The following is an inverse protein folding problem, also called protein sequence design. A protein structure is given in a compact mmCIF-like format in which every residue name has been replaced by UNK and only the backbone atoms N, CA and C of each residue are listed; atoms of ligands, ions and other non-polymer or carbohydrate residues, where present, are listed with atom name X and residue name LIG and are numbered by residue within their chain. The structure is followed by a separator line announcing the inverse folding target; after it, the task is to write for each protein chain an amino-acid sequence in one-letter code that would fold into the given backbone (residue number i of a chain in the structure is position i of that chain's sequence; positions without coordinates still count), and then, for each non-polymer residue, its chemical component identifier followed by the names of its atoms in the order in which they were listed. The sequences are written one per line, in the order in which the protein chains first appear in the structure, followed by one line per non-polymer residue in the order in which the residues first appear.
data_IF_287541286440
#
_entry.id   IF_287541286440
#
_cell.length_a   1.000
_cell.length_b   1.000
_cell.length_c   1.000
_cell.angle_alpha   90.00
_cell.angle_beta   90.00
_cell.angle_gamma   90.00
#
_symmetry.space_group_name_H-M   'P 1'
#
loop_
_entity.id
_entity.type
_entity.pdbx_description
1 polymer ?
#
# COMPACT_ATOMS: atom_id res chain seq x y z
N UNK A 1 28.01 60.90 5.37
CA UNK A 1 28.87 59.92 4.38
C UNK A 1 29.55 58.92 5.80
N UNK A 2 29.19 57.87 5.54
CA UNK A 2 28.71 56.74 6.42
C UNK A 2 29.57 55.46 5.60
N UNK A 3 30.66 55.54 6.63
CA UNK A 3 31.64 54.84 6.15
C UNK A 3 31.45 52.97 6.83
N UNK A 4 31.89 52.24 6.51
CA UNK A 4 31.29 50.64 7.17
C UNK A 4 32.47 49.87 6.63
N UNK A 5 33.38 49.86 6.81
CA UNK A 5 34.38 48.90 7.39
C UNK A 5 34.51 48.10 8.54
N UNK A 6 34.66 46.50 8.75
CA UNK A 6 35.32 45.73 9.39
C UNK A 6 36.28 45.66 10.04
N UNK A 7 37.42 46.49 10.11
CA UNK A 7 39.16 46.04 10.25
C UNK A 7 39.49 47.72 10.25
N UNK A 8 38.51 48.73 10.26
CA UNK A 8 39.48 50.22 10.66
C UNK A 8 41.26 50.43 11.35
N UNK A 9 42.03 50.78 10.84
CA UNK A 9 43.69 50.38 11.30
C UNK A 9 44.02 51.79 10.08
N UNK A 10 43.20 53.21 9.79
CA UNK A 10 44.04 54.53 8.94
C UNK A 10 45.26 54.43 8.12
N UNK A 11 44.93 53.32 7.47
CA UNK A 11 45.92 53.77 5.85
C UNK A 11 45.67 52.51 4.81
N UNK A 12 44.88 52.75 3.75
CA UNK A 12 44.58 52.25 2.60
C UNK A 12 43.57 51.31 2.49
N UNK A 13 42.08 52.06 2.37
CA UNK A 13 40.97 51.48 2.21
C UNK A 13 40.68 51.45 0.37
N UNK A 14 40.06 50.67 -0.13
CA UNK A 14 39.53 50.43 -1.07
C UNK A 14 38.01 50.69 -1.31
N UNK A 15 37.47 51.25 -2.29
CA UNK A 15 36.11 52.24 -2.97
C UNK A 15 34.72 51.80 -2.33
N UNK A 16 34.64 50.27 -2.30
CA UNK A 16 34.14 49.54 -2.30
C UNK A 16 33.16 48.63 -1.54
N UNK A 17 32.36 48.78 -0.21
CA UNK A 17 32.66 47.61 0.75
C UNK A 17 31.09 46.94 0.42
N UNK A 18 30.64 45.61 0.82
CA UNK A 18 29.93 44.68 0.40
C UNK A 18 29.25 44.70 1.94
N UNK A 19 27.70 44.77 1.41
CA UNK A 19 26.61 45.03 2.96
C UNK A 19 25.97 43.71 2.85
N UNK A 20 26.13 42.72 1.31
CA UNK A 20 25.31 41.69 0.82
C UNK A 20 25.22 40.55 2.19
N UNK A 21 26.50 39.92 2.20
CA UNK A 21 26.79 38.36 2.54
C UNK A 21 26.37 38.40 4.11
N UNK A 22 26.44 39.45 5.03
CA UNK A 22 26.29 38.82 6.08
C UNK A 22 24.57 38.53 6.63
N UNK A 23 24.08 38.48 5.37
CA UNK A 23 22.78 38.55 5.97
C UNK A 23 21.90 37.03 5.51
N UNK A 24 22.85 36.29 5.18
CA UNK A 24 22.60 34.64 4.59
C UNK A 24 23.05 33.88 5.41
N UNK A 25 24.37 33.85 6.32
CA UNK A 25 24.31 32.60 6.85
C UNK A 25 24.62 32.91 8.50
N UNK A 26 23.58 32.85 8.81
CA UNK A 26 23.50 33.40 11.02
C UNK A 26 23.16 32.06 11.08
N UNK A 27 23.81 31.03 12.50
CA UNK A 27 23.70 30.00 13.42
C UNK A 27 22.60 29.80 13.47
N UNK A 28 22.39 28.76 13.63
CA UNK A 28 20.58 28.28 14.17
C UNK A 28 20.37 28.33 15.33
N UNK A 29 21.01 28.74 16.36
CA UNK A 29 20.66 29.23 17.45
C UNK A 29 20.26 30.63 18.23
N UNK A 30 20.07 31.76 17.02
CA UNK A 30 19.80 33.23 17.66
C UNK A 30 19.42 33.83 16.73
N UNK A 31 18.10 34.61 17.14
CA UNK A 31 17.30 35.46 16.15
C UNK A 31 18.12 36.91 16.13
N UNK A 32 17.87 37.14 14.65
CA UNK A 32 18.79 38.23 14.68
C UNK A 32 17.51 39.44 14.39
N UNK A 33 18.82 40.62 15.00
CA UNK A 33 18.15 42.11 15.43
C UNK A 33 18.68 42.80 14.01
N UNK A 34 17.60 43.75 13.59
CA UNK A 34 17.73 44.80 13.10
C UNK A 34 17.61 46.31 13.85
N UNK A 35 18.30 47.26 14.11
CA UNK A 35 18.11 48.58 14.89
C UNK A 35 17.04 47.99 16.10
N UNK A 36 17.37 46.95 16.59
CA UNK A 36 16.85 47.02 18.10
C UNK A 36 15.35 45.88 17.97
N UNK A 37 15.26 45.34 17.14
CA UNK A 37 13.64 44.53 17.43
C UNK A 37 13.94 43.40 16.28
N UNK A 38 13.22 41.91 16.96
CA UNK A 38 13.74 40.76 16.35
C UNK A 38 12.61 40.87 14.54
N UNK A 39 13.01 40.24 13.78
CA UNK A 39 13.00 40.26 12.48
C UNK A 39 12.61 38.78 11.90
N UNK A 40 11.56 38.03 11.14
CA UNK A 40 11.08 36.97 10.56
C UNK A 40 12.06 36.82 9.34
N UNK A 41 12.02 35.49 9.11
CA UNK A 41 12.97 35.48 7.62
C UNK A 41 12.48 36.03 6.03
N UNK A 42 13.30 35.99 5.26
CA UNK A 42 12.97 37.16 4.11
C UNK A 42 12.07 35.62 3.18
N UNK A 43 10.79 35.57 2.60
CA UNK A 43 10.33 34.49 1.66
C UNK A 43 10.75 33.87 0.49
N UNK A 44 11.24 34.72 0.14
CA UNK A 44 12.05 34.51 -1.40
C UNK A 44 13.05 33.81 -2.06
N UNK A 45 13.98 32.90 -1.41
CA UNK A 45 14.82 32.07 -1.62
C UNK A 45 14.82 31.03 -1.18
N UNK A 46 14.15 30.04 -1.40
CA UNK A 46 13.64 28.22 -0.78
C UNK A 46 15.20 27.50 -1.10
N UNK A 47 16.30 27.81 -0.72
CA UNK A 47 17.19 26.64 -0.96
C UNK A 47 16.68 25.47 0.02
N UNK A 48 17.15 24.22 -1.13
CA UNK A 48 16.44 23.20 -0.60
C UNK A 48 17.55 22.44 -0.21
N UNK A 49 17.63 21.80 0.92
CA UNK A 49 18.81 20.99 1.52
C UNK A 49 18.78 19.32 0.61
N UNK A 50 20.53 19.37 0.51
CA UNK A 50 20.42 18.11 -0.44
C UNK A 50 19.60 16.85 0.58
N UNK A 51 19.06 16.03 -0.21
CA UNK A 51 18.71 14.93 0.86
C UNK A 51 19.37 14.02 0.97
N UNK A 52 19.33 13.17 2.33
CA UNK A 52 20.35 12.22 2.90
C UNK A 52 20.96 11.64 2.05
N UNK A 53 22.31 11.45 1.42
CA UNK A 53 23.24 10.56 0.95
C UNK A 53 23.55 11.45 -0.40
N UNK A 54 23.74 12.59 -0.93
CA UNK A 54 23.94 13.18 -1.33
C UNK A 54 25.87 13.62 -1.61
N UNK A 55 26.09 13.26 -2.05
CA UNK A 55 27.88 13.02 -2.22
C UNK A 55 28.48 14.49 -2.88
N UNK A 56 29.48 15.28 -2.06
CA UNK A 56 30.56 16.13 -2.98
C UNK A 56 30.98 16.11 -4.31
N UNK A 57 31.24 14.81 -4.09
CA UNK A 57 32.27 13.86 -5.54
C UNK A 57 31.38 13.89 -6.83
N UNK A 58 29.63 14.22 -6.58
CA UNK A 58 28.75 14.11 -7.75
C UNK A 58 28.38 15.24 -8.23
N UNK A 59 28.82 16.44 -7.29
CA UNK A 59 28.35 17.82 -7.99
C UNK A 59 29.95 17.93 -8.64
N UNK A 60 29.34 18.28 -9.92
CA UNK A 60 30.64 18.67 -11.35
C UNK A 60 30.52 20.07 -11.18
N UNK A 61 31.52 20.97 -11.12
CA UNK A 61 31.66 22.45 -11.14
C UNK A 61 31.35 23.12 -12.27
N UNK A 62 30.58 24.68 -12.22
CA UNK A 62 30.65 25.46 -12.63
C UNK A 62 31.26 25.85 -13.53
N UNK A 63 31.87 26.15 -15.00
CA UNK A 63 32.84 26.35 -15.99
C UNK A 63 32.72 27.98 -16.09
N UNK A 64 33.85 28.74 -16.14
CA UNK A 64 34.02 30.43 -16.06
C UNK A 64 34.96 30.52 -17.53
N UNK A 65 34.25 31.29 -17.96
CA UNK A 65 35.37 31.51 -19.38
C UNK A 65 35.52 32.79 -19.25
N UNK A 66 36.60 33.20 -19.05
CA UNK A 66 37.73 34.25 -18.76
C UNK A 66 38.29 34.68 -20.16
N UNK A 67 38.22 35.61 -21.06
CA UNK A 67 38.87 36.10 -22.22
C UNK A 67 39.30 34.73 -23.28
N UNK A 68 38.95 33.99 -23.47
CA UNK A 68 39.10 32.70 -23.93
C UNK A 68 39.83 31.71 -23.85
N UNK A 69 39.94 32.20 -22.30
CA UNK A 69 40.72 30.69 -21.57
C UNK A 69 39.62 29.91 -20.66
N UNK A 70 39.92 28.83 -20.94
CA UNK A 70 38.34 27.64 -20.30
C UNK A 70 39.49 27.03 -18.87
N UNK A 71 38.97 27.54 -17.55
CA UNK A 71 39.85 26.71 -16.31
C UNK A 71 38.84 25.68 -15.78
N UNK A 72 39.14 24.84 -15.28
CA UNK A 72 38.16 23.73 -14.33
C UNK A 72 38.73 23.91 -12.83
N UNK A 73 37.24 24.50 -12.07
CA UNK A 73 37.73 24.07 -10.42
C UNK A 73 36.71 23.59 -10.04
N UNK A 74 37.00 22.64 -9.04
CA UNK A 74 36.37 21.90 -8.12
C UNK A 74 36.26 22.74 -6.91
N UNK A 75 34.63 22.97 -6.16
CA UNK A 75 34.70 23.79 -5.04
C UNK A 75 34.57 25.23 -5.56
N UNK A 76 34.12 26.11 -4.50
CA UNK A 76 33.78 27.36 -4.20
C UNK A 76 35.02 28.18 -4.59
N UNK A 77 34.64 28.61 -5.53
CA UNK A 77 35.69 29.91 -6.49
C UNK A 77 35.17 31.41 -5.84
N UNK A 78 35.74 32.19 -4.99
CA UNK A 78 35.96 33.65 -4.92
C UNK A 78 36.29 34.42 -6.00
N UNK A 79 35.19 34.85 -6.37
CA UNK A 79 35.51 35.88 -7.88
C UNK A 79 34.75 37.43 -7.77
N UNK A 80 35.37 38.35 -7.54
CA UNK A 80 35.07 39.69 -7.62
C UNK A 80 35.12 40.05 -9.06
N UNK A 81 34.00 40.80 -9.41
CA UNK A 81 34.18 41.75 -10.58
C UNK A 81 34.47 41.47 -11.89
N UNK A 82 33.24 40.44 -12.90
CA UNK A 82 33.05 40.35 -13.94
C UNK A 82 31.58 39.55 -14.02
N UNK A 83 30.86 40.18 -15.20
CA UNK A 83 29.80 39.80 -15.36
C UNK A 83 29.82 37.77 -15.57
N UNK A 84 28.97 37.32 -14.58
CA UNK A 84 29.41 35.60 -14.65
C UNK A 84 27.74 35.48 -14.85
N UNK A 85 28.07 34.46 -16.18
CA UNK A 85 27.12 33.84 -16.36
C UNK A 85 27.37 32.45 -16.34
N UNK A 86 26.77 31.43 -15.28
CA UNK A 86 26.46 30.66 -14.58
C UNK A 86 25.80 29.51 -15.78
N UNK A 87 26.28 28.25 -16.05
CA UNK A 87 26.20 27.74 -16.51
C UNK A 87 26.13 26.10 -15.65
N UNK A 88 24.75 25.71 -15.15
CA UNK A 88 25.21 24.12 -14.71
C UNK A 88 24.43 23.28 -15.82
N UNK A 89 25.50 22.57 -15.56
CA UNK A 89 24.95 21.14 -16.13
C UNK A 89 23.59 20.80 -15.69
N UNK A 90 22.77 20.74 -16.28
CA UNK A 90 21.57 20.06 -15.39
C UNK A 90 21.38 18.20 -15.47
N UNK A 91 20.84 18.25 -14.07
CA UNK A 91 20.21 16.63 -14.75
C UNK A 91 19.72 16.66 -15.92
N UNK A 92 20.47 15.62 -16.83
CA UNK A 92 20.03 16.04 -18.13
C UNK A 92 19.21 14.66 -18.82
N UNK A 93 18.85 13.47 -17.82
CA UNK A 93 18.67 12.72 -17.84
C UNK A 93 16.37 12.76 -18.14
N UNK A 94 16.31 12.75 -19.44
CA UNK A 94 14.72 12.35 -19.22
C UNK A 94 13.64 12.14 -17.77
N UNK A 95 12.66 12.67 -17.73
CA UNK A 95 11.81 12.76 -16.51
C UNK A 95 10.14 12.53 -16.59
N UNK A 96 10.20 11.39 -16.57
CA UNK A 96 8.90 11.07 -16.82
C UNK A 96 7.77 11.52 -15.52
N UNK A 97 6.54 11.91 -15.50
CA UNK A 97 5.59 12.55 -14.81
C UNK A 97 4.20 12.47 -14.75
N UNK A 98 3.33 12.36 -14.11
CA UNK A 98 1.99 12.51 -14.37
C UNK A 98 1.33 11.07 -14.79
N UNK A 99 2.11 9.57 -14.65
CA UNK A 99 2.12 8.25 -15.41
C UNK A 99 0.10 8.14 -14.73
N UNK A 100 -0.89 7.97 -15.88
CA UNK A 100 -1.92 7.72 -15.93
C UNK A 100 -2.70 6.91 -16.77
N UNK A 101 -3.32 5.75 -16.09
CA UNK A 101 -4.52 4.57 -16.72
C UNK A 101 -5.85 5.64 -16.93
N UNK A 102 -6.06 5.82 -18.03
CA UNK A 102 -8.46 5.94 -18.26
C UNK A 102 -8.71 5.17 -19.07
N UNK A 103 -9.22 4.34 -18.59
CA UNK A 103 -10.17 3.80 -17.22
C UNK A 103 -9.27 3.90 -16.47
N UNK A 104 -8.73 4.53 -14.53
CA UNK A 104 -7.68 3.45 -14.17
C UNK A 104 -8.21 2.55 -13.58
N UNK A 105 -9.54 1.97 -13.41
CA UNK A 105 -10.16 0.63 -13.05
C UNK A 105 -10.19 -0.23 -14.53
N UNK A 106 -9.87 -1.10 -15.43
CA UNK A 106 -11.05 -2.02 -16.29
C UNK A 106 -11.82 -3.01 -15.74
N UNK A 107 -13.21 -3.20 -16.50
CA UNK A 107 -14.04 -4.26 -16.22
C UNK A 107 -14.22 -5.36 -17.13
N UNK A 108 -13.45 -6.33 -17.42
CA UNK A 108 -13.19 -7.27 -18.32
C UNK A 108 -14.57 -8.19 -18.11
N UNK A 109 -15.86 -8.05 -18.68
CA UNK A 109 -16.78 -8.61 -18.96
C UNK A 109 -16.71 -9.75 -19.73
N UNK A 110 -16.18 -10.81 -19.86
CA UNK A 110 -15.87 -11.96 -20.74
C UNK A 110 -15.57 -11.23 -22.10
N UNK A 111 -14.89 -10.35 -21.58
CA UNK A 111 -14.21 -9.19 -23.11
C UNK A 111 -13.46 -8.72 -22.79
N UNK A 112 -11.66 -8.42 -23.71
CA UNK A 112 -10.90 -7.49 -24.10
C UNK A 112 -11.57 -5.92 -23.83
N UNK A 113 -10.37 -5.21 -22.81
CA UNK A 113 -10.99 -3.75 -22.78
C UNK A 113 -9.95 -2.63 -22.90
N UNK A 114 -9.93 -1.40 -23.78
CA UNK A 114 -9.18 -0.61 -24.35
C UNK A 114 -8.82 0.40 -22.85
N UNK A 115 -7.95 0.43 -22.87
CA UNK A 115 -7.40 1.30 -21.54
C UNK A 115 -6.27 2.51 -22.75
N UNK A 116 -6.63 3.71 -22.03
CA UNK A 116 -5.77 4.59 -22.16
C UNK A 116 -4.34 4.69 -21.44
N UNK A 117 -3.03 4.64 -21.73
CA UNK A 117 -1.72 5.15 -20.96
C UNK A 117 -0.94 6.23 -21.49
N UNK A 118 -0.99 7.07 -20.38
CA UNK A 118 -0.19 8.12 -20.79
C UNK A 118 0.41 8.80 -19.66
N UNK A 119 1.50 9.54 -19.90
CA UNK A 119 2.75 10.12 -19.31
C UNK A 119 3.10 11.68 -20.12
N UNK A 120 4.00 12.41 -19.14
CA UNK A 120 4.38 13.24 -19.26
C UNK A 120 5.77 13.42 -19.53
N UNK A 121 6.48 13.24 -20.76
CA UNK A 121 8.19 13.18 -20.66
C UNK A 121 9.17 14.64 -20.37
N UNK A 122 9.22 15.49 -19.53
CA UNK A 122 10.37 16.37 -19.92
C UNK A 122 11.48 15.79 -20.23
N UNK A 123 12.54 16.41 -21.26
CA UNK A 123 14.04 16.23 -21.68
C UNK A 123 14.41 17.65 -21.45
N UNK A 124 15.99 17.71 -20.64
CA UNK A 124 16.21 19.19 -21.11
C UNK A 124 16.99 19.30 -21.92
N UNK A 125 17.78 18.50 -22.42
CA UNK A 125 18.74 18.76 -23.49
C UNK A 125 18.13 18.40 -24.96
N UNK A 126 17.16 17.89 -25.24
CA UNK A 126 16.09 17.17 -26.68
C UNK A 126 16.51 16.09 -27.07
N UNK A 127 17.30 15.36 -26.20
CA UNK A 127 18.07 13.95 -27.11
C UNK A 127 16.93 13.26 -26.79
N UNK A 128 16.20 12.62 -26.18
CA UNK A 128 15.39 11.57 -26.05
C UNK A 128 15.55 10.71 -27.36
N UNK A 129 15.39 9.25 -26.69
CA UNK A 129 15.81 8.23 -27.74
C UNK A 129 14.75 7.67 -27.59
N UNK A 130 14.02 7.12 -26.31
CA UNK A 130 12.70 6.20 -26.78
C UNK A 130 12.10 6.37 -25.09
N UNK A 131 10.60 5.98 -25.32
CA UNK A 131 9.76 5.83 -24.04
C UNK A 131 8.99 4.68 -24.34
N UNK A 132 9.32 3.61 -23.37
CA UNK A 132 8.58 2.39 -23.17
C UNK A 132 7.72 2.22 -22.18
N UNK A 133 6.83 1.31 -22.29
CA UNK A 133 6.12 1.12 -21.36
C UNK A 133 6.41 -1.01 -21.00
N UNK A 134 6.17 -1.30 -20.17
CA UNK A 134 6.47 -3.04 -19.65
C UNK A 134 4.88 -2.99 -19.66
N UNK A 135 4.01 -4.25 -20.49
CA UNK A 135 2.56 -4.18 -20.56
C UNK A 135 2.93 -6.08 -20.02
N UNK A 136 3.89 -6.06 -19.86
CA UNK A 136 3.88 -8.10 -19.36
C UNK A 136 2.99 -8.00 -18.02
N UNK A 137 2.52 -7.25 -17.35
CA UNK A 137 1.88 -7.46 -16.12
C UNK A 137 0.44 -7.65 -16.66
N UNK A 138 0.06 -7.29 -17.83
CA UNK A 138 -1.50 -7.63 -18.63
C UNK A 138 -1.22 -7.87 -19.66
N UNK A 139 -0.09 -9.34 -19.60
CA UNK A 139 -0.18 -9.92 -21.28
C UNK A 139 0.15 -9.49 -22.71
N UNK A 140 0.92 -8.26 -22.20
CA UNK A 140 1.25 -7.51 -23.44
C UNK A 140 2.75 -7.35 -23.10
N UNK A 141 3.62 -7.01 -24.57
CA UNK A 141 4.87 -6.79 -24.42
C UNK A 141 5.67 -5.96 -23.40
N UNK A 142 6.93 -6.51 -22.81
CA UNK A 142 7.59 -5.42 -21.94
C UNK A 142 8.19 -4.75 -22.58
N UNK A 143 8.55 -3.97 -23.53
CA UNK A 143 8.98 -3.41 -24.20
C UNK A 143 8.29 -2.25 -25.13
N UNK A 144 7.19 -1.61 -24.65
CA UNK A 144 5.94 -1.27 -25.62
C UNK A 144 6.07 0.05 -25.65
N UNK A 145 6.46 0.64 -26.96
CA UNK A 145 6.69 2.55 -27.20
C UNK A 145 5.32 3.30 -27.08
N UNK A 146 5.70 4.32 -26.26
CA UNK A 146 4.63 5.09 -26.44
C UNK A 146 4.22 6.43 -26.93
N UNK A 147 3.66 6.97 -27.33
CA UNK A 147 3.82 8.18 -28.55
C UNK A 147 3.12 9.32 -28.30
N UNK A 148 4.16 10.26 -29.00
CA UNK A 148 3.92 11.50 -28.83
C UNK A 148 3.77 12.12 -29.96
N UNK A 149 2.78 11.73 -30.97
CA UNK A 149 2.22 12.33 -32.27
C UNK A 149 1.12 12.47 -32.78
N UNK A 150 -0.05 12.35 -31.85
CA UNK A 150 -1.52 12.12 -32.42
C UNK A 150 -2.25 11.29 -32.41
N UNK A 151 -1.79 9.83 -32.37
CA UNK A 151 -2.13 8.55 -32.42
C UNK A 151 -1.99 7.80 -30.77
N UNK A 152 -2.65 6.44 -31.03
CA UNK A 152 -2.74 5.87 -29.60
C UNK A 152 -3.49 6.26 -28.49
N UNK A 153 -4.46 7.61 -29.27
CA UNK A 153 -5.31 8.37 -27.78
C UNK A 153 -4.22 9.52 -27.72
N UNK A 154 -3.16 10.04 -27.97
CA UNK A 154 -2.56 10.86 -27.66
C UNK A 154 -2.95 12.52 -28.81
N UNK A 155 -3.75 13.67 -28.27
CA UNK A 155 -4.53 14.53 -28.88
C UNK A 155 -3.31 15.59 -29.93
N UNK A 156 -2.47 15.90 -29.17
CA UNK A 156 -1.67 16.76 -29.93
C UNK A 156 -0.04 16.55 -29.85
N UNK A 157 -0.04 16.32 -31.27
CA UNK A 157 1.92 15.81 -31.51
C UNK A 157 2.72 17.06 -30.89
N UNK A 158 3.63 16.57 -30.08
CA UNK A 158 5.30 17.17 -29.91
C UNK A 158 4.51 18.21 -28.74
N UNK A 159 3.74 17.52 -27.91
CA UNK A 159 3.47 18.41 -26.76
C UNK A 159 4.07 17.27 -25.51
N UNK A 160 4.84 16.85 -25.63
CA UNK A 160 5.35 15.47 -24.40
C UNK A 160 5.21 15.06 -23.93
N UNK A 161 3.30 14.90 -24.10
CA UNK A 161 2.20 14.37 -23.88
C UNK A 161 2.43 12.71 -24.43
N UNK A 162 3.25 11.37 -24.24
CA UNK A 162 3.33 9.84 -24.56
C UNK A 162 2.24 9.17 -24.33
N UNK A 163 1.53 8.70 -25.42
CA UNK A 163 0.32 8.00 -25.21
C UNK A 163 0.53 6.21 -25.46
N UNK A 164 0.12 5.86 -25.16
CA UNK A 164 -0.45 4.25 -25.67
C UNK A 164 -1.67 3.88 -25.29
N UNK A 165 -2.51 3.33 -26.25
CA UNK A 165 -3.69 2.26 -26.35
C UNK A 165 -3.92 0.76 -26.24
N UNK A 166 -3.57 0.19 -25.10
CA UNK A 166 -3.56 -1.05 -24.62
C UNK A 166 -5.06 -1.75 -24.62
N UNK A 167 -5.00 -3.10 -25.18
CA UNK A 167 -5.89 -4.13 -24.92
C UNK A 167 -5.80 -4.63 -23.75
N UNK A 168 -6.34 -4.57 -22.68
CA UNK A 168 -6.29 -4.90 -21.10
C UNK A 168 -7.29 -7.00 -21.23
N UNK A 169 -6.37 -7.92 -22.02
CA UNK A 169 -7.03 -9.56 -22.23
C UNK A 169 -7.79 -9.67 -21.38
N UNK A 170 -8.78 -10.73 -21.19
CA UNK A 170 -9.48 -11.33 -20.21
C UNK A 170 -8.33 -12.04 -19.42
N UNK A 171 -7.66 -13.11 -20.23
CA UNK A 171 -6.22 -13.75 -19.86
C UNK A 171 -5.41 -12.97 -18.72
N UNK A 172 -5.15 -11.63 -18.74
CA UNK A 172 -4.56 -11.30 -17.71
C UNK A 172 -4.89 -11.03 -16.75
N UNK A 173 -6.28 -11.62 -16.11
CA UNK A 173 -6.70 -11.45 -14.91
C UNK A 173 -6.86 -10.50 -14.26
N UNK A 174 -7.59 -10.80 -12.76
CA UNK A 174 -7.83 -9.58 -11.86
C UNK A 174 -6.85 -9.16 -11.14
N UNK A 175 -6.61 -7.94 -10.47
CA UNK A 175 -5.83 -7.55 -9.60
C UNK A 175 -5.25 -6.05 -9.92
N UNK A 176 -4.51 -5.43 -9.11
CA UNK A 176 -3.70 -4.59 -9.23
C UNK A 176 -2.36 -4.72 -9.82
N UNK A 177 -2.51 -4.30 -10.95
CA UNK A 177 -1.31 -3.81 -12.33
C UNK A 177 0.06 -2.71 -12.24
N UNK A 178 1.04 -3.19 -11.59
CA UNK A 178 2.33 -1.95 -12.00
C UNK A 178 2.63 -2.26 -13.21
N UNK A 179 2.37 -1.04 -13.96
CA UNK A 179 3.26 -0.81 -15.65
C UNK A 179 4.19 0.25 -15.21
N UNK A 180 5.35 -0.21 -15.74
CA UNK A 180 6.94 0.38 -15.70
C UNK A 180 7.13 1.12 -16.75
N UNK A 181 7.09 2.45 -16.82
CA UNK A 181 7.49 3.18 -18.02
C UNK A 181 9.07 3.70 -17.58
N UNK A 182 9.69 3.72 -19.13
CA UNK A 182 10.84 3.80 -18.78
C UNK A 182 11.14 5.20 -19.98
N UNK A 183 11.57 5.87 -19.88
CA UNK A 183 12.07 6.98 -20.63
C UNK A 183 13.73 6.94 -21.02
N UNK A 184 14.50 7.30 -21.45
CA UNK A 184 15.84 6.99 -22.17
C UNK A 184 16.25 7.90 -22.89
N UNK A 185 17.49 8.48 -22.88
CA UNK A 185 18.14 9.72 -23.77
C UNK A 185 19.28 8.79 -24.59
N UNK A 186 19.85 9.26 -26.10
CA UNK A 186 20.69 8.93 -26.47
C UNK A 186 22.18 8.76 -25.92
N UNK A 187 22.81 9.65 -24.85
CA UNK A 187 23.43 9.67 -23.33
C UNK A 187 23.27 8.15 -22.62
N UNK A 188 22.43 7.32 -22.69
CA UNK A 188 22.21 6.30 -21.87
C UNK A 188 21.49 6.53 -20.74
N UNK A 189 20.99 8.08 -20.62
CA UNK A 189 20.94 8.24 -18.76
C UNK A 189 19.17 8.22 -19.31
N UNK A 190 18.28 7.68 -17.99
CA UNK A 190 17.40 7.39 -18.23
C UNK A 190 16.27 7.49 -16.73
N UNK A 191 15.03 7.43 -16.98
CA UNK A 191 13.95 7.58 -15.72
C UNK A 191 12.62 6.96 -15.69
N UNK A 192 12.19 6.58 -14.78
CA UNK A 192 11.26 5.58 -14.71
C UNK A 192 10.02 6.05 -13.72
N UNK A 193 9.10 6.05 -13.62
CA UNK A 193 7.77 6.09 -13.20
C UNK A 193 6.77 4.61 -13.70
N UNK A 194 6.03 4.31 -12.60
CA UNK A 194 5.31 3.76 -12.30
C UNK A 194 3.08 3.82 -12.67
N UNK A 195 2.60 3.39 -13.66
CA UNK A 195 1.16 3.27 -13.55
C UNK A 195 0.65 2.03 -12.61
N UNK A 196 -0.14 2.39 -11.54
CA UNK A 196 -1.05 1.35 -11.01
C UNK A 196 -2.37 1.22 -11.67
N UNK A 197 -2.53 0.20 -12.64
CA UNK A 197 -4.22 0.09 -13.23
C UNK A 197 -4.47 -1.32 -12.26
N UNK A 198 -5.97 -1.20 -12.05
CA UNK A 198 -6.65 -2.09 -11.24
C UNK A 198 -7.53 -2.83 -12.33
N UNK A 199 -7.83 -4.34 -12.81
CA UNK A 199 -8.11 -5.20 -13.43
C UNK A 199 -9.30 -5.49 -12.64
N UNK A 200 -10.43 -5.90 -12.97
CA UNK A 200 -11.57 -7.01 -12.84
C UNK A 200 -12.20 -7.99 -13.55
N UNK A 201 -11.81 -9.12 -13.67
CA UNK A 201 -12.57 -9.60 -14.57
C UNK A 201 -13.49 -10.27 -14.06
N UNK A 202 -14.87 -9.73 -14.68
CA UNK A 202 -16.48 -10.25 -14.77
C UNK A 202 -16.71 -11.53 -14.83
N UNK A 203 -17.42 -12.69 -14.52
CA UNK A 203 -18.00 -13.51 -14.49
C UNK A 203 -19.26 -13.41 -14.60
N UNK A 204 -19.43 -13.41 -16.36
CA UNK A 204 -21.08 -12.84 -16.52
C UNK A 204 -22.15 -14.06 -16.18
N UNK A 205 -23.16 -14.26 -15.15
CA UNK A 205 -23.71 -15.27 -15.04
C UNK A 205 -23.80 -15.61 -13.34
N UNK A 206 -24.71 -16.51 -12.98
CA UNK A 206 -24.49 -17.01 -11.73
C UNK A 206 -23.59 -18.09 -12.09
N UNK A 207 -22.44 -18.43 -10.80
CA UNK A 207 -21.74 -19.96 -10.07
C UNK A 207 -22.87 -20.75 -9.95
N UNK A 208 -23.90 -21.60 -10.88
CA UNK A 208 -24.28 -22.77 -10.37
C UNK A 208 -23.41 -24.10 -10.06
N UNK A 209 -23.45 -24.21 -9.01
CA UNK A 209 -22.48 -25.39 -8.91
C UNK A 209 -23.54 -27.21 -9.06
N UNK A 210 -22.59 -27.73 -9.97
CA UNK A 210 -23.36 -29.31 -10.22
C UNK A 210 -23.73 -29.92 -9.31
N UNK A 211 -24.80 -30.58 -9.42
CA UNK A 211 -24.80 -31.59 -7.75
C UNK A 211 -23.70 -32.69 -7.07
N UNK A 212 -23.30 -31.60 -6.12
CA UNK A 212 -22.56 -33.11 -5.33
C UNK A 212 -21.52 -31.81 -4.58
N UNK A 213 -20.62 -32.08 -3.34
CA UNK A 213 -19.99 -31.54 -2.49
C UNK A 213 -18.52 -30.65 -3.41
N UNK A 214 -18.75 -29.89 -4.05
CA UNK A 214 -17.57 -28.67 -4.62
C UNK A 214 -16.98 -27.54 -3.82
N UNK A 215 -15.68 -27.96 -3.56
CA UNK A 215 -14.68 -27.08 -2.69
C UNK A 215 -13.83 -26.24 -3.73
N UNK A 216 -14.61 -24.83 -4.33
CA UNK A 216 -13.70 -23.91 -5.05
C UNK A 216 -13.19 -23.10 -4.35
N UNK A 217 -11.59 -23.11 -4.28
CA UNK A 217 -10.28 -21.63 -3.51
C UNK A 217 -10.83 -20.68 -4.57
N UNK A 218 -10.92 -19.17 -4.66
CA UNK A 218 -10.86 -18.16 -5.24
C UNK A 218 -9.13 -17.79 -4.64
N UNK A 219 -8.40 -17.62 -5.46
CA UNK A 219 -6.75 -16.80 -4.78
C UNK A 219 -7.05 -15.60 -5.17
N UNK A 220 -7.57 -14.69 -6.11
CA UNK A 220 -7.69 -13.11 -6.79
C UNK A 220 -8.70 -13.29 -6.87
N UNK A 221 -9.57 -11.63 -6.88
CA UNK A 221 -10.69 -11.12 -6.72
C UNK A 221 -11.41 -11.58 -7.84
N UNK A 222 -12.74 -12.10 -7.14
CA UNK A 222 -13.77 -12.49 -8.08
C UNK A 222 -14.79 -11.19 -8.27
N UNK A 223 -15.17 -10.70 -9.57
CA UNK A 223 -16.41 -10.19 -9.51
C UNK A 223 -17.37 -11.44 -10.17
N UNK A 224 -18.53 -10.96 -9.63
CA UNK A 224 -19.96 -11.50 -10.58
C UNK A 224 -21.11 -10.67 -10.84
N UNK A 225 -21.46 -10.47 -12.07
CA UNK A 225 -22.23 -9.02 -11.99
C UNK A 225 -23.67 -9.79 -11.63
N UNK A 226 -23.95 -11.19 -11.89
CA UNK A 226 -25.69 -11.74 -10.78
C UNK A 226 -24.97 -11.71 -10.03
N UNK A 227 -26.11 -12.93 -9.75
CA UNK A 227 -26.52 -13.40 -8.14
C UNK A 227 -24.94 -14.53 -8.05
N UNK A 228 -24.91 -14.83 -6.76
CA UNK A 228 -24.08 -15.84 -6.11
C UNK A 228 -24.93 -17.18 -5.23
N UNK A 229 -24.93 -18.28 -5.34
CA UNK A 229 -25.88 -19.05 -4.31
C UNK A 229 -24.71 -20.10 -4.39
N UNK A 230 -24.44 -20.45 -2.63
CA UNK A 230 -23.47 -21.11 -1.98
C UNK A 230 -24.53 -22.42 -1.74
N UNK A 231 -24.84 -23.78 -2.35
CA UNK A 231 -25.97 -24.68 -2.66
C UNK A 231 -25.57 -25.45 -0.78
N UNK A 232 -26.53 -26.19 -0.47
CA UNK A 232 -26.47 -27.18 0.35
C UNK A 232 -24.96 -28.22 0.09
N UNK A 233 -24.27 -28.47 0.83
CA UNK A 233 -22.99 -29.15 1.25
C UNK A 233 -21.96 -28.45 -0.11
N UNK A 234 -22.09 -27.26 -0.52
CA UNK A 234 -21.35 -26.54 -1.00
C UNK A 234 -19.88 -25.56 -0.34
N UNK A 235 -18.99 -25.70 -0.45
CA UNK A 235 -17.91 -24.73 0.33
C UNK A 235 -17.26 -23.65 -0.45
N UNK A 236 -17.18 -22.70 -1.07
CA UNK A 236 -16.59 -21.75 -1.41
C UNK A 236 -15.19 -21.50 -0.38
N UNK A 237 -14.48 -21.10 -0.99
CA UNK A 237 -13.06 -20.79 0.15
C UNK A 237 -12.50 -19.44 -0.50
N UNK A 238 -12.10 -18.10 -0.47
CA UNK A 238 -11.92 -16.78 -0.57
C UNK A 238 -10.95 -16.28 -0.19
N UNK A 239 -9.33 -16.36 -0.58
CA UNK A 239 -7.90 -15.42 0.61
C UNK A 239 -8.54 -14.12 -0.62
N UNK A 240 -9.18 -13.74 -1.09
CA UNK A 240 -9.38 -12.66 -1.59
C UNK A 240 -10.51 -12.16 -2.06
N UNK A 241 -11.10 -10.50 -2.32
CA UNK A 241 -12.22 -10.28 -2.73
C UNK A 241 -13.29 -10.72 -3.41
N UNK A 242 -14.74 -10.48 -3.18
CA UNK A 242 -15.70 -10.99 -4.20
C UNK A 242 -16.34 -10.15 -3.95
N UNK A 243 -16.91 -9.80 -5.30
CA UNK A 243 -17.93 -8.37 -5.20
C UNK A 243 -19.03 -9.58 -6.72
N UNK A 244 -20.35 -9.28 -6.00
CA UNK A 244 -21.39 -10.00 -6.33
C UNK A 244 -22.56 -8.58 -6.57
N UNK A 245 -22.95 -8.55 -7.87
CA UNK A 245 -23.67 -7.23 -8.67
C UNK A 245 -24.75 -7.15 -8.10
N UNK A 246 -25.72 -8.63 -7.49
CA UNK A 246 -27.30 -8.34 -6.71
C UNK A 246 -26.88 -8.97 -5.35
N UNK A 247 -27.04 -10.33 -5.64
CA UNK A 247 -27.28 -10.97 -4.06
C UNK A 247 -26.39 -12.10 -3.70
N UNK A 248 -25.58 -12.22 -2.62
CA UNK A 248 -25.07 -13.34 -2.43
C UNK A 248 -25.96 -14.22 -1.32
N UNK A 249 -25.97 -15.31 -1.41
CA UNK A 249 -26.85 -16.27 -0.89
C UNK A 249 -25.94 -17.36 -0.56
N UNK A 250 -26.11 -17.53 0.69
CA UNK A 250 -25.13 -18.94 1.34
C UNK A 250 -26.46 -19.63 1.86
N UNK A 251 -26.88 -20.76 1.57
CA UNK A 251 -28.26 -21.58 2.01
C UNK A 251 -27.77 -22.29 3.19
N UNK A 252 -28.83 -23.07 3.52
CA UNK A 252 -28.38 -24.25 4.33
C UNK A 252 -27.73 -25.09 4.03
N UNK A 253 -26.73 -25.59 4.52
CA UNK A 253 -25.20 -26.44 4.55
C UNK A 253 -24.42 -25.65 3.77
N UNK A 254 -24.51 -24.67 3.16
CA UNK A 254 -23.20 -23.90 2.44
C UNK A 254 -22.51 -22.92 3.10
N UNK A 255 -21.25 -23.35 2.70
CA UNK A 255 -20.18 -22.79 3.96
C UNK A 255 -19.47 -21.60 2.55
N UNK A 256 -19.23 -20.25 3.14
CA UNK A 256 -18.14 -19.78 2.90
C UNK A 256 -16.93 -19.61 3.55
N UNK A 257 -16.17 -19.57 3.51
CA UNK A 257 -14.42 -19.48 4.31
C UNK A 257 -13.99 -18.24 3.43
N UNK A 258 -13.57 -17.64 4.88
CA UNK A 258 -12.80 -16.46 4.41
C UNK A 258 -11.32 -16.67 5.09
N UNK A 259 -10.75 -16.42 4.47
CA UNK A 259 -8.53 -16.96 4.35
C UNK A 259 -8.13 -15.25 4.64
N UNK A 260 -7.61 -15.05 6.19
CA UNK A 260 -7.03 -13.26 6.30
C UNK A 260 -5.73 -13.63 5.48
N UNK A 261 -5.33 -12.81 4.82
CA UNK A 261 -3.53 -12.39 4.29
C UNK A 261 -2.81 -12.11 5.73
N UNK A 262 -1.84 -13.07 5.71
CA UNK A 262 -1.05 -12.46 7.38
C UNK A 262 -0.04 -11.85 7.08
N UNK A 263 0.10 -11.57 5.41
CA UNK A 263 1.30 -10.37 5.21
C UNK A 263 1.35 -8.98 5.13
N UNK A 264 -0.59 -9.00 4.46
CA UNK A 264 -0.97 -7.19 4.64
C UNK A 264 -0.79 -6.20 5.52
N UNK A 265 0.31 -5.64 5.39
CA UNK A 265 0.15 -4.52 5.99
C UNK A 265 -0.98 -3.47 6.31
N UNK A 266 -1.63 -3.68 7.43
CA UNK A 266 -2.94 -3.49 7.55
C UNK A 266 -2.42 -1.89 8.67
N UNK A 267 -2.21 -0.93 7.93
CA UNK A 267 -1.63 0.35 8.61
C UNK A 267 -3.20 0.92 9.57
N UNK A 268 -4.44 0.93 8.90
CA UNK A 268 -5.45 1.03 8.96
C UNK A 268 -5.86 0.96 10.63
N UNK A 269 -5.31 -0.44 11.53
CA UNK A 269 -5.25 -1.36 12.48
C UNK A 269 -3.94 -1.03 13.34
N UNK A 270 -2.95 -0.62 12.77
CA UNK A 270 -1.31 0.55 13.46
C UNK A 270 -0.61 -0.74 12.79
N UNK A 271 -0.82 -1.89 11.72
CA UNK A 271 0.21 -2.52 11.38
C UNK A 271 1.55 -1.77 10.77
N UNK A 272 2.54 -2.66 10.58
CA UNK A 272 4.11 -2.05 10.00
C UNK A 272 4.60 -3.45 9.07
N UNK A 273 5.57 -2.92 8.57
CA UNK A 273 6.16 -3.82 7.69
C UNK A 273 6.57 -4.88 8.50
N UNK A 274 6.82 -4.48 9.99
CA UNK A 274 7.78 -5.40 10.84
C UNK A 274 6.56 -6.04 11.49
N UNK A 275 5.33 -5.54 11.87
CA UNK A 275 4.08 -6.49 12.28
C UNK A 275 3.34 -5.92 11.37
N UNK A 276 2.29 -6.76 10.43
CA UNK A 276 1.68 -6.23 9.38
C UNK A 276 0.07 -6.37 10.07
N UNK A 277 -0.16 -6.92 11.33
CA UNK A 277 -1.25 -7.19 11.67
C UNK A 277 -2.76 -7.76 10.55
N UNK A 278 -2.21 -7.98 9.36
CA UNK A 278 -3.09 -8.56 8.41
C UNK A 278 -4.46 -8.26 8.34
N UNK A 279 -4.59 -8.62 6.73
CA UNK A 279 -6.29 -8.29 6.62
C UNK A 279 -6.85 -9.42 6.54
N UNK A 280 -8.28 -9.12 5.99
CA UNK A 280 -9.12 -10.15 5.40
C UNK A 280 -9.88 -10.11 4.31
N UNK A 281 -10.22 -10.64 3.51
CA UNK A 281 -10.88 -10.37 2.18
C UNK A 281 -12.73 -9.31 2.65
N UNK A 282 -12.88 -8.58 1.50
CA UNK A 282 -14.31 -7.75 1.47
C UNK A 282 -14.81 -8.34 0.77
N UNK A 283 -16.37 -8.55 0.59
CA UNK A 283 -17.51 -9.15 0.57
C UNK A 283 -17.93 -7.62 0.24
N UNK A 284 -18.92 -7.71 -1.15
CA UNK A 284 -19.53 -6.80 -1.36
C UNK A 284 -20.65 -7.25 -2.39
N UNK A 285 -21.92 -6.93 -1.97
CA UNK A 285 -22.84 -7.08 -3.13
C UNK A 285 -23.98 -5.60 -2.94
N UNK A 286 -25.13 -6.10 -3.44
CA UNK A 286 -26.56 -5.18 -3.38
C UNK A 286 -27.07 -5.65 -2.19
N UNK A 287 -27.25 -7.14 -1.86
CA UNK A 287 -27.84 -7.82 -0.57
C UNK A 287 -26.91 -9.17 -0.22
N UNK A 288 -26.79 -9.18 1.04
CA UNK A 288 -26.76 -10.92 1.56
C UNK A 288 -27.30 -11.47 2.19
N UNK A 289 -27.45 -12.68 2.50
CA UNK A 289 -28.02 -13.37 2.87
C UNK A 289 -27.72 -14.83 3.29
N UNK A 290 -27.33 -14.86 4.51
CA UNK A 290 -27.20 -16.10 5.11
C UNK A 290 -27.81 -16.73 5.91
N UNK A 291 -28.49 -17.56 5.16
CA UNK A 291 -29.63 -18.49 5.47
C UNK A 291 -29.72 -19.01 6.88
N UNK A 292 -30.38 -19.66 7.69
CA UNK A 292 -30.04 -20.75 8.32
C UNK A 292 -29.91 -21.78 8.18
N UNK A 293 -28.92 -22.40 8.75
CA UNK A 293 -28.35 -23.67 8.47
C UNK A 293 -26.77 -22.92 7.55
N UNK A 294 -26.48 -21.81 7.23
CA UNK A 294 -25.78 -21.45 6.32
C UNK A 294 -24.27 -20.54 7.06
N UNK A 295 -23.29 -20.57 6.25
CA UNK A 295 -22.26 -19.74 6.92
C UNK A 295 -21.55 -18.98 6.58
N UNK A 296 -21.16 -18.13 6.64
CA UNK A 296 -19.93 -17.31 6.09
C UNK A 296 -18.67 -16.99 7.56
N UNK A 297 -17.82 -17.51 7.60
CA UNK A 297 -16.61 -17.71 8.41
C UNK A 297 -15.19 -17.57 8.28
N UNK A 298 -14.94 -17.02 9.13
CA UNK A 298 -12.74 -16.82 9.09
C UNK A 298 -12.31 -17.99 10.22
N UNK A 299 -13.20 -18.73 10.90
CA UNK A 299 -12.88 -19.52 12.01
C UNK A 299 -11.38 -20.13 11.92
N UNK A 300 -10.27 -19.74 12.63
CA UNK A 300 -9.06 -19.88 12.76
C UNK A 300 -8.17 -19.58 11.78
N UNK A 301 -8.75 -18.61 10.17
CA UNK A 301 -8.19 -18.26 9.30
C UNK A 301 -7.31 -16.70 9.52
N UNK A 302 -6.98 -16.46 11.04
CA UNK A 302 -5.72 -15.09 10.98
C UNK A 302 -4.74 -15.57 11.08
N UNK A 303 -3.78 -15.41 12.28
CA UNK A 303 -2.24 -15.66 12.20
C UNK A 303 -2.48 -17.12 13.09
N UNK A 304 -1.42 -17.84 12.59
CA UNK A 304 -1.31 -19.25 12.85
C UNK A 304 -0.87 -19.28 14.32
N UNK A 305 -0.75 -20.52 14.63
CA UNK A 305 -0.08 -20.76 16.42
C UNK A 305 1.06 -20.04 16.69
N UNK A 306 1.60 -19.07 18.14
CA UNK A 306 2.50 -18.28 17.78
C UNK A 306 2.76 -17.11 17.17
N UNK A 307 1.84 -16.64 16.25
CA UNK A 307 2.02 -15.86 15.35
C UNK A 307 1.08 -14.65 15.37
N UNK A 308 1.24 -13.40 15.39
CA UNK A 308 0.35 -11.89 14.95
C UNK A 308 0.65 -11.37 16.07
N UNK A 309 0.26 -9.75 16.03
CA UNK A 309 0.66 -8.86 16.90
C UNK A 309 0.61 -9.05 18.32
N UNK A 310 -0.50 -9.89 19.00
CA UNK A 310 -1.40 -10.39 20.06
C UNK A 310 -0.81 -11.57 20.27
N UNK A 311 -0.20 -12.61 19.59
CA UNK A 311 0.31 -13.68 20.07
C UNK A 311 0.64 -14.07 21.44
N UNK A 312 0.20 -15.44 21.92
CA UNK A 312 -0.08 -15.80 23.34
C UNK A 312 1.52 -16.10 23.50
N UNK A 313 2.08 -16.35 24.55
CA UNK A 313 3.39 -16.60 25.22
C UNK A 313 3.69 -18.03 25.65
N UNK A 314 4.40 -18.71 26.42
CA UNK A 314 4.81 -19.75 26.90
C UNK A 314 5.68 -19.98 28.45
N UNK A 315 4.90 -20.19 29.55
CA UNK A 315 6.04 -20.72 30.41
C UNK A 315 5.68 -22.41 30.80
N UNK A 316 6.83 -22.76 30.68
CA UNK A 316 6.90 -24.22 30.77
C UNK A 316 6.34 -24.73 29.84
N UNK A 317 5.18 -25.45 30.32
CA UNK A 317 4.54 -26.42 28.97
C UNK A 317 3.30 -25.77 28.92
N UNK A 318 3.14 -24.35 29.08
CA UNK A 318 1.22 -24.18 29.15
C UNK A 318 2.03 -22.46 28.28
N UNK A 319 0.82 -22.24 27.21
CA UNK A 319 0.62 -21.10 26.51
C UNK A 319 -0.66 -20.72 27.52
N UNK A 320 -0.38 -19.42 27.12
CA UNK A 320 -1.46 -18.22 27.39
C UNK A 320 -2.26 -18.16 26.01
N UNK A 321 -3.38 -17.55 26.50
CA UNK A 321 -4.31 -17.31 25.01
C UNK A 321 -3.53 -15.78 23.97
N UNK A 322 -4.01 -16.09 22.82
CA UNK A 322 -4.06 -14.41 21.92
C UNK A 322 -4.82 -13.88 22.28
N UNK A 323 -4.21 -12.46 22.33
CA UNK A 323 -4.95 -10.85 22.31
C UNK A 323 -5.12 -10.40 20.55
N UNK A 324 -6.62 -9.68 21.16
CA UNK A 324 -7.03 -8.71 19.96
C UNK A 324 -8.88 -8.30 20.26
N UNK A 325 -8.42 -6.86 20.41
CA UNK A 325 -9.11 -5.98 20.60
C UNK A 325 -9.42 -6.09 22.21
N UNK A 326 -8.33 -7.14 22.91
CA UNK A 326 -8.59 -7.37 24.42
C UNK A 326 -6.82 -7.94 24.48
N UNK A 327 -6.55 -8.13 25.28
CA UNK A 327 -5.96 -8.90 26.34
C UNK A 327 -5.83 -10.56 26.03
N UNK A 328 -5.12 -11.68 25.80
CA UNK A 328 -5.57 -12.88 25.74
C UNK A 328 -5.08 -13.04 27.85
N UNK A 329 -6.03 -14.32 27.62
CA UNK A 329 -6.06 -15.22 29.00
C UNK A 329 -4.70 -15.44 29.33
N UNK A 330 -4.10 -15.60 30.89
CA UNK A 330 -2.93 -15.87 31.23
C UNK A 330 -2.74 -17.32 31.38
N UNK A 331 -1.57 -18.19 31.24
CA UNK A 331 -1.60 -19.19 31.47
C UNK A 331 -1.45 -19.66 32.67
N UNK A 332 -2.20 -21.05 33.39
CA UNK A 332 -1.68 -21.26 34.23
C UNK A 332 -0.33 -21.52 35.32
N UNK A 333 0.34 -21.37 34.15
CA UNK A 333 2.06 -21.05 34.57
C UNK A 333 2.27 -19.80 35.07
N UNK A 334 1.44 -19.17 34.67
CA UNK A 334 1.82 -17.31 35.02
C UNK A 334 2.47 -16.72 33.76
N UNK A 335 2.33 -17.66 32.47
CA UNK A 335 2.54 -17.01 31.13
C UNK A 335 1.57 -16.10 30.43
N UNK A 336 1.97 -14.44 30.53
CA UNK A 336 0.93 -13.61 30.18
C UNK A 336 0.54 -13.91 28.93
N UNK A 337 -0.92 -13.24 28.81
CA UNK A 337 -1.63 -13.30 27.21
C UNK A 337 -1.12 -12.48 26.57
N UNK A 338 -1.39 -12.53 24.96
CA UNK A 338 -0.92 -11.57 24.15
C UNK A 338 -1.83 -10.48 24.79
N UNK A 339 -0.95 -9.23 24.00
CA UNK A 339 -1.57 -8.03 23.79
C UNK A 339 -2.38 -7.44 22.95
N UNK A 340 -3.48 -6.15 23.85
CA UNK A 340 -4.52 -5.94 22.95
C UNK A 340 -3.62 -5.27 21.24
N UNK A 341 -4.19 -5.60 20.42
CA UNK A 341 -3.74 -4.75 19.66
C UNK A 341 -5.29 -4.54 18.40
N UNK A 342 -5.25 -3.95 17.20
CA UNK A 342 -6.38 -3.21 16.44
C UNK A 342 -7.16 -1.72 16.48
N UNK A 343 -8.08 -1.76 15.64
CA UNK A 343 -8.70 -0.63 16.08
C UNK A 343 -10.40 -1.07 15.99
N UNK A 344 -11.29 -0.28 17.08
CA UNK A 344 -12.25 -0.88 17.40
C UNK A 344 -13.43 -0.01 15.90
N UNK A 345 -12.98 0.71 15.46
CA UNK A 345 -13.27 1.34 14.19
C UNK A 345 -12.70 2.21 13.28
N UNK A 346 -12.70 1.57 12.01
CA UNK A 346 -13.27 -0.14 11.37
C UNK A 346 -11.97 -1.53 11.84
N UNK A 347 -12.80 -2.47 12.21
CA UNK A 347 -11.88 -3.47 13.10
C UNK A 347 -12.06 -4.50 11.88
N UNK A 348 -10.25 -4.21 11.15
CA UNK A 348 -9.80 -4.79 10.25
C UNK A 348 -8.55 -5.72 10.01
N UNK A 349 -7.74 -5.90 11.37
CA UNK A 349 -7.12 -6.80 11.76
C UNK A 349 -7.75 -8.28 11.45
N UNK A 350 -6.64 -9.20 11.64
CA UNK A 350 -6.64 -10.70 11.82
C UNK A 350 -6.67 -11.00 13.25
N UNK A 351 -7.17 -11.99 13.95
CA UNK A 351 -6.88 -12.30 15.18
C UNK A 351 -5.55 -13.28 15.13
N UNK A 352 -4.84 -13.57 16.52
CA UNK A 352 -3.63 -13.94 16.84
C UNK A 352 -3.81 -15.06 17.31
N UNK A 353 -2.58 -16.10 17.14
CA UNK A 353 -2.61 -17.63 17.48
C UNK A 353 -1.93 -17.33 19.05
N UNK A 354 -2.47 -18.30 19.83
CA UNK A 354 -2.08 -18.96 20.77
C UNK A 354 -0.37 -18.73 20.69
N UNK A 355 -0.73 -19.30 22.63
CA UNK A 355 1.15 -19.60 23.11
C UNK A 355 1.02 -20.82 22.60
N UNK A 356 2.27 -21.29 23.11
CA UNK A 356 2.81 -22.60 22.77
C UNK A 356 3.04 -23.36 21.91
N UNK A 357 4.21 -23.79 20.67
CA UNK A 357 4.03 -23.96 19.62
C UNK A 357 3.30 -24.43 18.69
N UNK A 358 2.92 -25.78 18.15
CA UNK A 358 2.22 -25.89 16.89
C UNK A 358 0.56 -26.28 17.88
N UNK A 359 0.94 -26.46 19.11
CA UNK A 359 0.06 -27.32 19.79
C UNK A 359 -1.30 -25.78 20.61
N UNK A 360 -0.96 -24.52 20.21
CA UNK A 360 -1.73 -23.23 20.14
C UNK A 360 -2.67 -23.46 19.25
N UNK A 361 -4.02 -22.68 19.40
CA UNK A 361 -4.97 -22.50 18.78
C UNK A 361 -4.61 -20.66 17.95
N UNK A 362 -4.68 -21.42 16.56
CA UNK A 362 -5.05 -20.07 15.50
C UNK A 362 -5.71 -19.16 15.29
N UNK A 363 -5.34 -17.72 15.33
CA UNK A 363 -6.20 -16.81 15.70
C UNK A 363 -7.53 -16.54 14.49
N UNK A 364 -8.73 -15.87 14.75
CA UNK A 364 -9.87 -15.83 13.70
C UNK A 364 -9.34 -15.17 12.63
N UNK A 365 -9.97 -15.03 11.39
CA UNK A 365 -9.44 -13.85 10.18
C UNK A 365 -10.25 -12.65 10.77
N UNK A 366 -10.29 -12.32 9.56
CA UNK A 366 -11.28 -10.87 9.37
C UNK A 366 -12.29 -10.53 8.50
N UNK A 367 -13.56 -10.30 8.37
CA UNK A 367 -14.41 -10.22 7.49
C UNK A 367 -15.12 -9.41 7.29
N UNK A 368 -15.40 -8.78 6.23
CA UNK A 368 -15.61 -7.38 5.85
C UNK A 368 -16.76 -7.39 4.87
N UNK A 369 -18.17 -7.48 5.53
CA UNK A 369 -19.28 -7.98 4.70
C UNK A 369 -20.38 -6.21 3.95
N UNK A 370 -20.02 -5.82 2.83
CA UNK A 370 -20.79 -4.44 2.06
C UNK A 370 -21.87 -4.83 1.52
N UNK A 371 -22.73 -4.14 2.21
CA UNK A 371 -23.72 -4.19 1.15
C UNK A 371 -24.76 -2.71 0.91
N UNK A 372 -25.08 -2.88 0.01
CA UNK A 372 -25.63 -1.50 -0.48
C UNK A 372 -27.18 -1.27 -0.05
N UNK A 373 -27.61 -2.55 0.14
CA UNK A 373 -29.07 -3.31 0.35
C UNK A 373 -29.07 -3.62 1.72
N UNK A 374 -29.56 -4.84 1.92
CA UNK A 374 -29.77 -5.65 3.22
C UNK A 374 -28.42 -6.80 3.50
N UNK A 375 -27.82 -6.93 4.57
CA UNK A 375 -27.38 -7.97 5.28
C UNK A 375 -28.51 -8.83 6.22
N UNK A 376 -29.25 -10.13 5.71
CA UNK A 376 -29.82 -10.93 6.63
C UNK A 376 -29.12 -12.34 7.24
N UNK A 377 -28.67 -12.28 8.51
CA UNK A 377 -27.92 -13.35 8.93
C UNK A 377 -29.10 -14.00 10.09
N UNK A 378 -29.59 -15.27 9.13
CA UNK A 378 -30.23 -15.79 9.93
C UNK A 378 -29.18 -17.17 10.31
N UNK A 379 -28.51 -17.73 9.54
CA UNK A 379 -27.37 -18.55 9.80
C UNK A 379 -26.43 -18.27 10.93
N UNK A 380 -24.79 -18.41 10.50
CA UNK A 380 -23.92 -18.18 10.92
C UNK A 380 -22.70 -16.95 10.14
N UNK A 381 -22.70 -16.21 10.81
CA UNK A 381 -21.49 -14.90 10.77
C UNK A 381 -20.17 -15.30 11.51
N UNK A 382 -19.17 -15.60 11.30
CA UNK A 382 -18.33 -16.12 12.77
C UNK A 382 -16.85 -15.91 12.29
N UNK A 383 -15.61 -15.15 12.88
CA UNK A 383 -14.64 -14.86 13.16
C UNK A 383 -13.96 -15.56 14.06
N UNK A 384 -13.98 -16.99 14.85
CA UNK A 384 -13.55 -17.41 15.96
C UNK A 384 -12.55 -18.00 15.99
N UNK A 385 -11.23 -17.57 17.22
CA UNK A 385 -10.19 -18.03 17.01
C UNK A 385 -10.33 -19.57 17.76
N UNK A 386 -9.57 -20.57 17.01
CA UNK A 386 -9.41 -21.90 17.29
C UNK A 386 -8.44 -22.04 18.83
N UNK A 387 -9.27 -23.86 19.38
CA UNK A 387 -8.86 -23.93 20.24
C UNK A 387 -7.30 -24.24 20.66
N UNK A 388 -6.44 -24.64 21.69
CA UNK A 388 -5.91 -25.38 21.95
C UNK A 388 -5.60 -26.52 22.06
N UNK A 389 -4.56 -27.33 22.12
CA UNK A 389 -4.59 -28.71 22.05
C UNK A 389 -3.60 -29.46 23.05
N UNK A 390 -3.81 -30.61 23.67
CA UNK A 390 -3.55 -30.70 25.06
C UNK A 390 -2.39 -32.14 23.70
N UNK A 391 -0.71 -31.94 24.20
CA UNK A 391 -0.16 -33.29 23.47
C UNK A 391 1.36 -33.59 24.03
N UNK A 392 2.31 -34.33 24.44
CA UNK A 392 3.00 -34.50 24.52
C UNK A 392 3.15 -33.77 25.72
N UNK A 393 2.43 -33.67 26.83
CA UNK A 393 2.47 -32.86 28.13
C UNK A 393 2.30 -31.30 27.92
N UNK A 394 2.35 -31.11 26.94
CA UNK A 394 1.99 -29.28 26.69
C UNK A 394 0.59 -29.09 26.03
N UNK A 395 0.24 -28.02 26.66
CA UNK A 395 -0.81 -27.41 26.93
C UNK A 395 -1.02 -26.49 25.79
N UNK A 396 -1.40 -25.96 24.95
CA UNK A 396 -1.73 -24.81 23.63
C UNK A 396 -2.84 -24.01 24.50
N UNK A 397 -2.61 -22.63 24.69
CA UNK A 397 -3.17 -21.33 24.70
C UNK A 397 -4.02 -21.65 23.41
N UNK A 398 -5.28 -20.86 23.42
CA UNK A 398 -6.45 -20.60 22.99
C UNK A 398 -6.02 -19.37 21.86
N UNK A 399 -6.33 -19.73 20.58
CA UNK A 399 -6.30 -17.98 19.50
C UNK A 399 -7.08 -17.00 20.14
N UNK A 400 -7.06 -16.09 19.77
CA UNK A 400 -8.15 -14.68 19.82
C UNK A 400 -8.83 -14.64 18.69
N UNK A 401 -9.97 -13.91 18.52
CA UNK A 401 -11.18 -14.15 18.06
C UNK A 401 -10.25 -12.73 16.58
N UNK A 402 -10.78 -13.03 15.78
CA UNK A 402 -10.94 -11.91 14.61
C UNK A 402 -12.04 -10.75 14.70
N UNK A 403 -11.74 -10.23 13.71
CA UNK A 403 -12.88 -8.76 13.10
C UNK A 403 -13.90 -8.89 12.53
N UNK A 404 -15.26 -8.91 12.59
CA UNK A 404 -16.08 -8.54 11.88
C UNK A 404 -16.99 -7.17 11.64
N UNK A 405 -16.51 -6.82 10.18
CA UNK A 405 -16.90 -5.35 9.94
C UNK A 405 -18.12 -5.33 8.78
N UNK A 406 -19.19 -4.76 9.36
CA UNK A 406 -20.40 -4.91 8.42
C UNK A 406 -21.13 -3.88 8.06
N UNK A 407 -21.32 -3.32 6.95
CA UNK A 407 -21.90 -2.23 6.42
C UNK A 407 -22.77 -2.57 5.61
N UNK A 408 -24.22 -2.09 6.36
CA UNK A 408 -24.94 -2.27 5.01
C UNK A 408 -26.51 -0.98 5.45
N UNK A 409 -27.48 -1.02 4.64
CA UNK A 409 -28.35 -0.05 5.02
C UNK A 409 -29.26 -0.63 6.00
N UNK A 410 -29.38 -1.74 5.87
CA UNK A 410 -30.51 -2.83 7.02
C UNK A 410 -29.59 -3.98 7.41
N UNK A 411 -29.21 -4.08 8.44
CA UNK A 411 -28.82 -5.47 9.24
C UNK A 411 -30.22 -6.27 10.29
N UNK A 412 -30.59 -7.10 9.29
CA UNK A 412 -31.39 -8.16 10.06
C UNK A 412 -31.33 -9.76 10.33
N UNK A 413 -32.09 -10.24 10.77
CA UNK A 413 -32.10 -11.70 11.01
C UNK A 413 -31.93 -12.25 12.26
N UNK A 414 -32.51 -13.56 12.82
CA UNK A 414 -32.18 -14.23 14.00
C UNK A 414 -31.16 -15.19 14.29
N UNK A 415 -29.85 -15.00 13.37
CA UNK A 415 -28.99 -16.05 13.67
C UNK A 415 -27.45 -15.65 14.61
N UNK A 416 -26.44 -15.82 14.40
CA UNK A 416 -25.30 -15.72 15.30
C UNK A 416 -24.25 -15.08 14.45
N UNK A 417 -23.98 -13.98 14.96
CA UNK A 417 -22.85 -13.26 14.59
C UNK A 417 -21.77 -13.28 15.89
N UNK A 418 -20.37 -13.98 15.81
CA UNK A 418 -19.63 -14.11 16.97
C UNK A 418 -17.94 -14.00 16.10
N UNK A 419 -17.00 -13.31 17.22
CA UNK A 419 -16.00 -13.51 16.89
C UNK A 419 -14.61 -14.03 18.30
N UNK A 420 -15.20 -14.97 18.60
CA UNK A 420 -14.67 -15.72 20.01
C UNK A 420 -13.10 -16.05 19.97
N UNK A 421 -12.84 -15.42 21.41
CA UNK A 421 -11.63 -16.57 21.09
C UNK A 421 -11.82 -17.77 21.66
N UNK A 422 -10.77 -19.03 21.31
CA UNK A 422 -10.56 -20.26 21.49
C UNK A 422 -10.11 -20.42 23.00
N UNK A 423 -10.68 -21.44 23.14
CA UNK A 423 -9.91 -22.41 24.40
C UNK A 423 -8.80 -22.60 24.83
N UNK A 424 -7.83 -22.82 25.91
CA UNK A 424 -6.71 -23.03 26.30
C UNK A 424 -7.27 -24.72 26.29
N UNK A 425 -5.67 -25.49 25.91
CA UNK A 425 -5.76 -26.79 26.67
C UNK A 425 -6.04 -27.20 27.71
N UNK A 426 -6.58 -28.24 28.30
CA UNK A 426 -6.86 -28.65 29.68
C UNK A 426 -6.93 -29.85 29.61
N UNK A 427 -6.64 -31.19 30.32
CA UNK A 427 -6.52 -32.31 30.85
C UNK A 427 -7.95 -32.74 30.97
N UNK A 428 -8.57 -33.44 29.81
CA UNK A 428 -9.86 -33.87 30.08
C UNK A 428 -9.39 -35.34 30.63
N UNK A 429 -9.40 -35.64 32.09
CA UNK A 429 -9.58 -37.10 32.47
C UNK A 429 -11.09 -38.00 31.93
N UNK A 430 -11.59 -38.55 31.07
CA UNK A 430 -12.49 -39.37 30.57
C UNK A 430 -12.68 -40.51 31.87
#
# INVERSE_FOLDING_TARGET
RDNFDSDWNGTGDSEYTCTACHNVHGPPNQAMIRHGELIDKVPALNFTYLPPGADLQNSIGGKIDWDGHQLSQNGVCSACHGVISYYRTPYVAPKVIYPKADPGTVLLEGADQDVLLTCTVLDHDNNLESVIIDLSPIDGSSTQTMYDNGTNGDISTGDNIYSFRAAVPVAAGSGSKSLQITAADVSGQSNQAEIMLQVLVVVAGEIVWEAGTQDITLSNDLNIAGSLTIGNGDTLTASAGLTVGTTLTVNSGGTLVLVGDCSNINEAAGGSAANPYGSGPTITASDIVIASGGSINANGKGFAAQRGPGKGSHSSFRGSGGGYGGTGGDSSSGASGGSAYGSPSPPTALGSGGGYSSYAGPGGGAIKLAATGTITVDGTLSANGGNGWYGAGCYGGGGSGGSIWISSGTLTGSGKICATGGNGASESFV
#
